data_IF_549489285172
#
_entry.id   IF_549489285172
#
_cell.length_a   1.000
_cell.length_b   1.000
_cell.length_c   1.000
_cell.angle_alpha   90.00
_cell.angle_beta   90.00
_cell.angle_gamma   90.00
#
_symmetry.space_group_name_H-M   'P 1'
#
loop_
_entity.id
_entity.type
_entity.pdbx_description
1 polymer ?
#
# COMPACT_ATOMS: atom_id res chain seq x y z
N UNK A 1 -12.02 -2.62 28.41
CA UNK A 1 -11.54 -2.23 26.81
C UNK A 1 -12.90 -1.72 26.44
N UNK A 2 -13.94 -0.73 26.57
CA UNK A 2 -14.88 -0.21 26.17
C UNK A 2 -14.85 -0.37 24.48
N UNK A 3 -15.40 -1.39 24.00
CA UNK A 3 -15.19 -1.82 22.25
C UNK A 3 -16.86 -1.65 21.80
N UNK A 4 -17.69 -0.19 22.44
CA UNK A 4 -18.36 0.30 21.61
C UNK A 4 -18.30 0.92 20.75
N UNK A 5 -17.57 0.06 19.90
CA UNK A 5 -17.41 0.95 18.31
C UNK A 5 -18.83 1.52 17.16
N UNK A 6 -19.99 0.90 17.92
CA UNK A 6 -21.08 0.73 17.18
C UNK A 6 -21.45 2.58 17.67
N UNK A 7 -21.43 3.19 18.55
CA UNK A 7 -21.58 4.58 18.74
C UNK A 7 -20.89 5.67 18.14
N UNK A 8 -19.61 5.25 17.50
CA UNK A 8 -18.68 6.35 16.68
C UNK A 8 -19.01 6.27 15.60
N UNK A 9 -20.27 6.57 14.97
CA UNK A 9 -20.71 6.61 13.35
C UNK A 9 -19.84 7.92 12.91
N UNK A 10 -18.57 8.15 12.69
CA UNK A 10 -17.39 8.98 12.50
C UNK A 10 -18.13 8.31 10.60
N UNK A 11 -19.12 9.80 10.94
CA UNK A 11 -19.79 9.91 9.26
C UNK A 11 -19.08 10.10 7.99
N UNK A 12 -19.60 9.80 6.79
CA UNK A 12 -19.22 9.63 5.33
C UNK A 12 -17.94 11.18 5.46
N UNK A 13 -18.13 12.16 5.80
CA UNK A 13 -17.72 13.50 6.28
C UNK A 13 -16.06 13.23 6.15
N UNK A 14 -15.30 12.57 7.46
CA UNK A 14 -14.22 12.68 7.42
C UNK A 14 -13.37 11.84 6.59
N UNK A 15 -14.26 10.77 6.05
CA UNK A 15 -13.13 9.92 4.87
C UNK A 15 -13.33 10.93 3.54
N UNK A 16 -14.11 11.72 3.23
CA UNK A 16 -14.61 12.71 2.21
C UNK A 16 -13.51 13.76 2.46
N UNK A 17 -13.30 14.25 3.39
CA UNK A 17 -12.28 15.47 3.91
C UNK A 17 -10.83 15.16 3.32
N UNK A 18 -10.38 13.65 4.61
CA UNK A 18 -9.48 13.20 4.05
C UNK A 18 -9.13 13.18 2.22
N UNK A 19 -9.49 12.30 1.70
CA UNK A 19 -9.67 11.69 0.31
C UNK A 19 -9.63 13.23 -0.30
N UNK A 20 -10.54 14.35 0.07
CA UNK A 20 -10.73 15.83 -1.20
C UNK A 20 -9.03 16.52 -0.75
N UNK A 21 -8.69 16.43 0.63
CA UNK A 21 -7.22 16.88 1.17
C UNK A 21 -6.23 16.07 0.25
N UNK A 22 -6.00 14.78 0.41
CA UNK A 22 -5.45 13.83 -1.09
C UNK A 22 -5.51 14.41 -2.03
N UNK A 23 -6.40 14.45 -2.82
CA UNK A 23 -6.88 15.36 -3.66
C UNK A 23 -6.27 16.77 -4.23
N UNK A 24 -6.52 17.54 -3.49
CA UNK A 24 -6.25 18.37 -3.66
C UNK A 24 -4.67 19.15 -3.37
N UNK A 25 -4.26 18.29 -2.52
CA UNK A 25 -2.51 18.45 -2.63
C UNK A 25 -1.52 17.23 -3.50
N UNK A 26 -2.24 16.86 -4.27
CA UNK A 26 -2.30 15.49 -5.39
C UNK A 26 -2.30 16.19 -6.74
N UNK A 27 -3.28 16.90 -6.96
CA UNK A 27 -3.87 17.63 -7.85
C UNK A 27 -3.90 19.21 -8.17
N UNK A 28 -3.09 19.67 -7.03
CA UNK A 28 -3.36 21.51 -7.03
C UNK A 28 -3.67 21.80 -8.72
N UNK A 29 -4.21 23.40 -8.19
CA UNK A 29 -4.69 24.39 -9.63
C UNK A 29 -3.30 24.32 -10.48
N UNK A 30 -3.60 24.50 -12.16
CA UNK A 30 -2.73 24.70 -12.55
C UNK A 30 -1.60 25.00 -12.71
N UNK A 31 -1.37 26.89 -12.31
CA UNK A 31 -0.82 27.36 -12.21
C UNK A 31 0.49 27.11 -11.09
N UNK A 32 -0.24 25.88 -9.69
CA UNK A 32 0.43 26.11 -8.55
C UNK A 32 1.28 24.35 -9.28
N UNK A 33 0.33 23.48 -10.00
CA UNK A 33 1.04 22.51 -10.09
C UNK A 33 2.16 23.01 -11.27
N UNK A 34 2.09 23.64 -12.16
CA UNK A 34 3.41 23.80 -12.93
C UNK A 34 5.26 24.44 -11.98
N UNK A 35 4.19 25.13 -11.05
CA UNK A 35 4.83 25.96 -10.09
C UNK A 35 6.35 25.01 -9.19
N UNK A 36 5.38 23.56 -8.81
CA UNK A 36 5.39 22.83 -7.56
C UNK A 36 5.89 21.46 -8.40
N UNK A 37 5.76 21.62 -9.85
CA UNK A 37 6.10 20.48 -10.73
C UNK A 37 7.41 20.62 -11.95
N UNK A 38 7.50 22.28 -12.14
CA UNK A 38 8.53 22.70 -13.06
C UNK A 38 9.71 23.64 -12.33
N UNK A 39 10.02 23.58 -11.06
CA UNK A 39 11.03 23.91 -10.77
C UNK A 39 12.16 23.27 -10.57
N UNK A 40 13.39 23.78 -11.35
CA UNK A 40 14.97 23.29 -11.17
C UNK A 40 15.54 22.29 -12.02
N UNK A 41 16.94 22.67 -13.01
CA UNK A 41 17.34 22.07 -13.64
C UNK A 41 18.77 22.34 -13.63
N UNK A 42 19.13 22.12 -11.94
CA UNK A 42 20.11 22.17 -11.25
C UNK A 42 20.86 21.23 -10.72
N UNK A 43 21.54 20.48 -10.84
CA UNK A 43 22.70 19.61 -9.99
C UNK A 43 21.83 18.32 -10.11
N UNK A 44 22.15 17.14 -10.61
CA UNK A 44 22.32 15.31 -9.91
C UNK A 44 21.21 15.52 -9.21
N UNK A 45 19.75 14.95 -10.43
CA UNK A 45 18.37 14.81 -10.07
C UNK A 45 17.97 14.09 -9.71
N UNK A 46 18.62 12.76 -9.03
CA UNK A 46 18.40 11.88 -7.83
C UNK A 46 18.61 12.34 -6.61
N UNK A 47 19.58 13.52 -6.24
CA UNK A 47 19.43 14.35 -4.37
C UNK A 47 18.60 15.52 -5.03
N UNK A 48 18.19 16.11 -5.91
CA UNK A 48 17.19 17.07 -6.23
C UNK A 48 15.79 16.47 -5.85
N UNK A 49 15.56 15.58 -6.19
CA UNK A 49 13.77 14.99 -6.39
C UNK A 49 13.59 14.64 -4.63
N UNK A 50 14.31 14.89 -3.79
CA UNK A 50 14.39 14.86 -2.32
C UNK A 50 14.28 16.68 -1.95
N UNK A 51 14.95 17.09 -2.28
CA UNK A 51 15.00 18.56 -1.95
C UNK A 51 14.34 19.40 -2.56
N UNK A 52 13.52 19.21 -3.79
CA UNK A 52 12.71 20.20 -4.32
C UNK A 52 11.41 19.94 -5.43
N UNK A 53 10.20 19.91 -4.89
CA UNK A 53 9.00 20.16 -5.49
C UNK A 53 8.08 18.66 -5.09
N UNK A 54 8.58 17.51 -4.91
CA UNK A 54 7.82 16.44 -4.59
C UNK A 54 8.74 15.35 -3.70
N UNK A 55 7.43 14.51 -3.46
CA UNK A 55 8.25 13.38 -2.75
C UNK A 55 8.20 12.42 -3.45
N UNK A 56 9.44 11.71 -3.82
CA UNK A 56 9.67 10.46 -4.88
C UNK A 56 9.87 9.24 -4.81
N UNK A 57 9.38 8.03 -4.93
CA UNK A 57 9.43 7.17 -3.82
C UNK A 57 9.31 6.10 -5.43
N UNK A 58 10.92 4.68 -4.45
CA UNK A 58 11.93 3.92 -5.23
C UNK A 58 11.09 2.62 -5.38
N UNK A 59 11.01 2.28 -6.93
CA UNK A 59 10.73 1.14 -6.84
C UNK A 59 10.98 -0.54 -6.16
N UNK A 60 9.57 -1.21 -5.95
CA UNK A 60 9.34 -2.16 -4.56
C UNK A 60 10.05 -3.66 -5.37
N UNK A 61 11.25 -3.49 -5.99
CA UNK A 61 11.94 -4.55 -6.42
C UNK A 61 12.41 -5.25 -5.05
N UNK A 62 11.56 -6.50 -5.59
CA UNK A 62 11.67 -8.00 -4.57
C UNK A 62 10.90 -7.92 -3.48
N UNK A 63 9.62 -7.24 -3.66
CA UNK A 63 8.51 -7.46 -2.78
C UNK A 63 7.28 -6.72 -2.81
N UNK A 64 6.29 -8.27 -2.53
CA UNK A 64 5.01 -8.45 -2.97
C UNK A 64 3.96 -6.68 -2.59
N UNK A 65 3.07 -7.37 -4.02
CA UNK A 65 2.38 -6.07 -4.39
C UNK A 65 1.38 -5.39 -2.91
N UNK A 66 1.26 -6.16 -1.76
CA UNK A 66 0.83 -4.72 -0.63
C UNK A 66 1.94 -4.40 0.04
N UNK A 67 3.22 -5.06 -0.04
CA UNK A 67 4.42 -4.45 0.42
C UNK A 67 4.39 -2.97 -0.23
N UNK A 68 4.87 -3.45 -1.39
CA UNK A 68 4.80 -2.38 -2.39
C UNK A 68 4.18 -1.32 -2.05
N UNK A 69 2.55 -1.31 -2.42
CA UNK A 69 1.51 -0.21 -2.33
C UNK A 69 1.53 0.37 -0.76
N UNK A 70 2.14 -0.28 0.18
CA UNK A 70 2.03 0.36 1.76
C UNK A 70 3.17 1.28 1.52
N UNK A 71 4.81 0.57 1.03
CA UNK A 71 5.82 1.52 0.97
C UNK A 71 5.04 3.00 0.26
N UNK A 72 4.92 2.68 -0.71
CA UNK A 72 4.21 3.78 -1.37
C UNK A 72 3.49 5.39 -0.55
N UNK A 73 2.15 3.85 0.35
CA UNK A 73 1.39 4.76 1.02
C UNK A 73 2.69 5.61 2.36
N UNK A 74 3.48 4.89 2.38
CA UNK A 74 4.91 5.99 3.57
C UNK A 74 4.93 7.22 2.82
N UNK A 75 5.73 6.96 1.62
CA UNK A 75 5.78 8.14 1.00
C UNK A 75 4.67 9.35 0.60
N UNK A 76 3.08 8.80 0.41
CA UNK A 76 2.60 9.50 0.18
C UNK A 76 1.78 10.72 1.52
N UNK A 77 2.32 10.03 2.29
CA UNK A 77 1.78 10.25 3.66
C UNK A 77 2.60 11.76 4.17
N UNK A 78 4.06 11.49 4.45
CA UNK A 78 5.06 12.23 4.13
C UNK A 78 4.75 13.83 2.95
N UNK A 79 4.26 12.89 1.93
CA UNK A 79 4.33 14.42 1.06
C UNK A 79 3.06 14.82 1.50
N UNK A 80 1.79 14.80 1.61
CA UNK A 80 0.87 15.06 2.64
C UNK A 80 0.95 16.11 3.66
N UNK A 81 1.98 15.60 4.12
CA UNK A 81 2.16 16.27 5.47
C UNK A 81 2.94 17.74 5.48
N UNK A 82 4.10 17.71 3.97
CA UNK A 82 4.31 18.66 3.30
C UNK A 82 3.97 19.70 2.50
N UNK A 83 2.69 19.21 2.31
CA UNK A 83 2.11 19.88 1.48
C UNK A 83 2.50 19.57 -0.06
N UNK A 84 2.93 19.05 -0.55
CA UNK A 84 3.90 18.95 -1.98
C UNK A 84 3.37 17.20 -2.45
N UNK A 85 2.98 17.62 -4.09
CA UNK A 85 2.66 16.50 -4.74
C UNK A 85 3.88 15.09 -4.42
N UNK A 86 3.24 14.12 -4.67
CA UNK A 86 4.20 13.00 -4.32
C UNK A 86 3.94 12.14 -5.95
N UNK A 87 5.46 12.08 -6.00
CA UNK A 87 5.42 11.29 -7.68
C UNK A 87 6.06 9.87 -7.68
N UNK A 88 5.49 9.16 -8.36
CA UNK A 88 6.26 7.84 -8.50
C UNK A 88 6.51 7.41 -9.62
N UNK A 89 8.03 7.78 -9.67
CA UNK A 89 8.90 7.69 -10.92
C UNK A 89 9.57 6.16 -10.97
N UNK A 90 9.51 5.31 -10.09
CA UNK A 90 10.61 3.88 -10.24
C UNK A 90 9.44 2.96 -10.66
N UNK A 91 9.99 1.54 -10.91
CA UNK A 91 9.31 0.61 -11.43
C UNK A 91 8.45 -0.18 -10.64
N UNK A 92 7.20 -0.20 -11.08
CA UNK A 92 6.55 -1.50 -10.77
C UNK A 92 6.53 -2.52 -11.38
N UNK A 93 6.76 -3.90 -10.51
CA UNK A 93 7.12 -5.02 -11.05
C UNK A 93 5.58 -6.05 -11.78
N UNK A 94 4.52 -5.78 -11.39
CA UNK A 94 3.59 -6.26 -11.58
C UNK A 94 2.90 -5.24 -12.69
N UNK A 95 3.43 -4.16 -13.41
CA UNK A 95 3.23 -3.56 -14.35
C UNK A 95 4.08 -4.28 -15.22
N UNK A 96 5.03 -5.31 -15.54
CA UNK A 96 6.76 -5.55 -16.31
C UNK A 96 6.03 -6.33 -17.10
N UNK A 97 4.27 -6.06 -17.98
CA UNK A 97 4.09 -7.24 -19.03
C UNK A 97 3.58 -6.88 -20.02
N UNK A 98 3.30 -7.74 -21.10
CA UNK A 98 2.76 -7.32 -22.28
C UNK A 98 2.10 -5.91 -22.48
N UNK A 99 0.74 -6.28 -21.62
CA UNK A 99 0.06 -5.82 -21.91
C UNK A 99 0.33 -3.95 -21.58
N UNK A 100 0.94 -4.16 -20.47
CA UNK A 100 1.72 -2.54 -20.55
C UNK A 100 2.28 -2.11 -21.23
N UNK A 101 3.67 -3.27 -21.71
CA UNK A 101 4.07 -2.59 -22.80
C UNK A 101 3.50 -2.23 -24.15
N UNK A 102 2.05 -2.70 -24.43
CA UNK A 102 1.76 -2.62 -25.62
C UNK A 102 0.61 -1.28 -25.65
N UNK A 103 0.42 -0.94 -23.79
CA UNK A 103 -0.18 0.22 -23.28
C UNK A 103 1.16 1.69 -23.10
N UNK A 104 1.92 1.44 -23.56
CA UNK A 104 3.44 2.51 -23.46
C UNK A 104 3.54 2.96 -22.18
N UNK A 105 3.22 1.90 -21.02
CA UNK A 105 3.55 2.09 -19.77
C UNK A 105 3.78 0.66 -19.05
N UNK A 106 4.72 0.51 -19.40
CA UNK A 106 5.68 -0.75 -18.79
C UNK A 106 5.83 -0.25 -17.77
N UNK A 107 5.95 -0.95 -16.38
CA UNK A 107 6.42 -1.03 -15.38
C UNK A 107 5.70 -0.19 -14.75
N UNK A 108 4.61 0.83 -15.06
CA UNK A 108 4.26 2.09 -14.53
C UNK A 108 3.06 1.67 -13.76
N UNK A 109 2.90 1.50 -12.60
CA UNK A 109 1.73 2.00 -11.77
C UNK A 109 0.36 2.31 -12.61
N UNK A 110 0.51 3.35 -13.24
CA UNK A 110 -0.60 3.95 -14.28
C UNK A 110 -1.36 3.03 -15.08
N UNK A 111 -0.52 1.97 -15.61
CA UNK A 111 -0.84 0.97 -16.71
C UNK A 111 -2.30 0.35 -15.95
N UNK A 112 -2.62 -0.01 -14.33
CA UNK A 112 -3.60 -0.30 -14.16
C UNK A 112 -4.72 0.32 -12.89
N UNK A 113 -3.85 1.80 -12.86
CA UNK A 113 -4.48 2.06 -11.62
C UNK A 113 -4.62 4.37 -12.26
N UNK A 114 -5.36 4.92 -11.38
CA UNK A 114 -5.26 6.09 -11.83
C UNK A 114 -3.78 6.39 -11.30
N UNK A 115 -3.49 8.10 -12.07
CA UNK A 115 -2.49 8.71 -11.93
C UNK A 115 -2.57 9.29 -9.89
N UNK A 116 -1.62 9.65 -9.89
CA UNK A 116 -1.21 9.70 -8.51
C UNK A 116 -1.16 11.16 -7.93
N UNK A 117 -1.02 11.90 -9.58
CA UNK A 117 -0.73 13.57 -9.49
C UNK A 117 -0.74 13.90 -10.64
N UNK A 118 -0.72 15.29 -10.51
CA UNK A 118 -0.75 16.12 -11.71
C UNK A 118 0.52 16.24 -12.52
N UNK A 119 2.04 15.68 -12.03
CA UNK A 119 2.98 16.10 -12.61
C UNK A 119 3.48 14.76 -13.51
N UNK A 120 3.04 14.56 -14.20
CA UNK A 120 2.85 13.89 -15.51
C UNK A 120 4.46 14.17 -16.11
N UNK A 121 4.75 15.36 -16.37
CA UNK A 121 5.70 15.67 -17.10
C UNK A 121 7.05 15.42 -16.48
N UNK A 122 7.41 15.66 -14.82
CA UNK A 122 8.55 16.12 -14.33
C UNK A 122 8.28 14.15 -14.12
N UNK A 123 7.09 13.25 -13.81
CA UNK A 123 7.25 11.71 -13.63
C UNK A 123 8.06 11.54 -14.85
N UNK A 124 7.54 11.63 -16.34
CA UNK A 124 8.01 11.34 -17.63
C UNK A 124 9.58 11.45 -17.31
N UNK A 125 9.78 12.83 -17.29
CA UNK A 125 11.61 13.33 -17.23
C UNK A 125 12.47 11.64 -15.89
N UNK A 126 11.76 12.02 -14.81
CA UNK A 126 12.21 11.48 -13.52
C UNK A 126 12.60 9.79 -14.05
N UNK A 127 11.87 9.20 -15.18
CA UNK A 127 11.50 7.77 -15.27
C UNK A 127 12.42 7.51 -16.48
N UNK A 128 12.88 8.78 -17.29
CA UNK A 128 13.75 7.95 -18.57
C UNK A 128 15.24 8.13 -18.02
N UNK A 129 15.57 8.75 -16.60
CA UNK A 129 16.61 9.07 -16.06
C UNK A 129 17.18 7.81 -14.80
N UNK A 130 15.79 6.94 -14.50
CA UNK A 130 15.74 5.84 -13.51
C UNK A 130 16.84 4.56 -13.99
N UNK A 131 18.15 4.72 -12.72
CA UNK A 131 18.30 3.50 -13.15
C UNK A 131 18.18 2.57 -11.91
N UNK A 132 18.08 1.53 -11.92
CA UNK A 132 17.73 0.46 -10.61
C UNK A 132 18.80 0.28 -9.73
N UNK A 133 18.91 0.55 -8.14
CA UNK A 133 20.23 0.85 -7.43
C UNK A 133 20.49 -0.55 -7.55
N UNK A 134 22.27 -0.60 -7.66
CA UNK A 134 22.68 -1.61 -7.88
C UNK A 134 22.92 -2.55 -6.19
N UNK A 135 21.91 -3.54 -6.57
CA UNK A 135 21.68 -4.63 -5.37
C UNK A 135 23.23 -5.21 -5.11
N UNK A 136 23.63 -4.46 -4.22
CA UNK A 136 24.88 -5.87 -3.92
C UNK A 136 24.15 -6.61 -2.69
N UNK A 137 25.09 -7.76 -3.25
CA UNK A 137 24.45 -9.43 -2.68
C UNK A 137 24.22 -9.62 -1.28
N UNK A 138 25.45 -8.60 -0.60
CA UNK A 138 25.17 -8.52 0.34
C UNK A 138 24.58 -7.93 1.60
N UNK A 139 23.20 -7.32 1.24
CA UNK A 139 22.56 -5.91 2.00
C UNK A 139 20.93 -6.62 2.56
N UNK A 140 20.44 -6.62 2.85
CA UNK A 140 18.71 -6.85 3.24
C UNK A 140 18.51 -5.73 3.20
N UNK A 141 17.00 -5.95 1.89
CA UNK A 141 16.34 -4.49 1.37
C UNK A 141 17.02 -3.29 0.72
N UNK A 142 17.20 -3.40 -0.44
CA UNK A 142 18.10 -2.54 -0.77
C UNK A 142 16.66 -1.11 -1.18
N UNK A 143 16.54 -0.32 -0.15
CA UNK A 143 16.17 1.07 -0.78
C UNK A 143 17.83 1.78 -0.94
N UNK A 144 17.93 2.72 -2.48
CA UNK A 144 18.98 3.38 -2.55
C UNK A 144 19.72 4.02 -1.22
N UNK A 145 20.82 3.89 -1.11
CA UNK A 145 22.18 4.39 -0.49
C UNK A 145 21.86 6.42 0.06
N UNK A 146 21.12 6.50 0.59
CA UNK A 146 20.94 7.09 1.98
C UNK A 146 21.20 6.35 2.93
N UNK A 147 22.30 6.92 3.71
CA UNK A 147 23.25 5.93 4.67
C UNK A 147 22.16 5.62 5.74
N UNK A 148 22.13 4.24 5.83
CA UNK A 148 21.77 3.73 7.29
C UNK A 148 20.43 3.71 7.71
N UNK A 149 19.78 4.51 7.70
CA UNK A 149 18.17 4.96 7.96
C UNK A 149 17.36 4.39 7.97
N UNK A 150 16.40 3.72 6.79
CA UNK A 150 15.00 3.66 6.17
C UNK A 150 14.64 2.70 5.94
N UNK A 151 15.26 1.36 6.14
CA UNK A 151 14.54 -0.36 6.69
C UNK A 151 14.44 0.05 7.88
N UNK A 152 15.02 0.49 8.93
CA UNK A 152 14.60 0.59 10.09
C UNK A 152 14.14 1.37 10.91
N UNK A 153 14.05 2.72 10.35
CA UNK A 153 13.26 4.10 10.70
C UNK A 153 11.71 3.43 9.76
N UNK A 154 10.75 3.15 10.63
CA UNK A 154 9.46 3.08 10.40
C UNK A 154 8.42 3.88 11.09
N UNK A 155 9.35 4.79 11.44
CA UNK A 155 8.62 6.57 12.19
C UNK A 155 8.11 7.28 10.84
N UNK A 156 8.80 6.85 9.67
CA UNK A 156 7.05 7.61 8.73
C UNK A 156 6.25 7.23 8.56
N UNK A 157 6.14 5.87 8.64
CA UNK A 157 4.70 4.91 8.36
C UNK A 157 3.96 5.14 9.76
N UNK A 158 4.32 5.78 10.79
CA UNK A 158 3.64 6.26 12.10
C UNK A 158 3.54 7.30 12.54
N UNK A 159 3.88 8.53 11.09
CA UNK A 159 2.88 9.65 11.10
C UNK A 159 1.76 10.05 10.67
N UNK A 160 0.82 10.31 10.96
CA UNK A 160 -0.58 10.90 10.96
C UNK A 160 -0.43 12.62 10.78
N UNK A 161 -1.49 13.24 10.44
CA UNK A 161 -1.65 14.36 10.69
C UNK A 161 -2.53 14.96 11.78
N UNK A 162 -2.07 15.84 12.45
CA UNK A 162 -2.38 16.01 13.76
C UNK A 162 -3.72 16.57 13.24
N UNK A 163 -5.12 16.81 14.56
CA UNK A 163 -5.90 17.42 14.95
C UNK A 163 -6.99 15.93 14.64
N UNK A 164 -8.30 16.33 14.20
CA UNK A 164 -9.28 15.44 13.53
C UNK A 164 -8.99 13.78 12.68
N UNK A 165 -8.08 14.21 11.70
CA UNK A 165 -7.49 13.03 10.94
C UNK A 165 -6.23 11.98 11.85
N UNK A 166 -5.46 12.61 12.52
CA UNK A 166 -4.91 12.10 13.27
C UNK A 166 -5.53 11.20 14.84
N UNK A 167 -6.36 11.74 14.92
CA UNK A 167 -7.48 11.07 16.07
C UNK A 167 -8.14 9.87 16.19
N UNK A 168 -8.25 9.63 14.77
CA UNK A 168 -8.64 8.30 14.03
C UNK A 168 -7.76 7.17 13.96
N UNK A 169 -6.81 7.50 14.49
CA UNK A 169 -5.15 6.46 14.43
C UNK A 169 -4.53 6.09 13.18
N UNK A 170 -3.67 5.17 13.33
CA UNK A 170 -2.87 5.20 11.88
C UNK A 170 -3.78 4.48 10.83
N UNK A 171 -4.24 3.48 11.69
CA UNK A 171 -4.56 2.19 10.51
C UNK A 171 -5.94 3.09 10.00
N UNK A 172 -6.05 3.97 10.63
CA UNK A 172 -7.46 4.56 9.37
C UNK A 172 -7.35 5.63 8.52
N UNK A 173 -5.98 6.26 8.77
CA UNK A 173 -5.73 6.65 8.27
C UNK A 173 -4.72 6.24 6.77
N UNK A 174 -3.85 5.56 6.60
CA UNK A 174 -3.17 4.43 5.82
C UNK A 174 -4.28 4.01 5.19
N UNK A 175 -5.22 3.59 5.36
CA UNK A 175 -6.33 2.50 4.57
C UNK A 175 -7.06 3.81 3.58
N UNK A 176 -7.27 5.21 4.11
CA UNK A 176 -7.35 6.11 3.31
C UNK A 176 -5.99 6.10 1.98
N UNK A 177 -5.40 6.07 2.26
CA UNK A 177 -4.16 6.77 1.31
C UNK A 177 -3.96 5.32 0.84
N UNK A 178 -3.93 4.59 0.62
CA UNK A 178 -4.23 2.86 0.08
C UNK A 178 -5.56 3.19 -1.16
N UNK A 179 -6.39 3.40 -0.16
CA UNK A 179 -7.97 3.66 -1.04
C UNK A 179 -7.35 4.13 -2.31
N UNK A 180 -6.59 5.69 -1.97
CA UNK A 180 -6.46 6.38 -3.21
C UNK A 180 -5.80 5.87 -4.24
N UNK A 181 -4.57 5.65 -3.78
CA UNK A 181 -3.46 4.56 -4.41
C UNK A 181 -4.32 3.52 -5.23
N UNK A 182 -5.28 2.58 -4.96
CA UNK A 182 -5.74 1.63 -5.39
C UNK A 182 -7.16 2.19 -6.31
N UNK A 183 -7.18 3.13 -6.95
CA UNK A 183 -8.18 3.47 -7.84
C UNK A 183 -8.08 3.24 -9.40
N UNK A 184 -8.93 1.95 -9.50
CA UNK A 184 -8.63 1.23 -10.63
C UNK A 184 -8.81 2.33 -12.05
N UNK A 185 -8.27 2.20 -13.07
CA UNK A 185 -8.20 3.26 -13.93
C UNK A 185 -9.63 2.51 -15.21
N UNK A 186 -9.88 3.36 -15.83
CA UNK A 186 -11.44 2.92 -16.75
C UNK A 186 -10.71 1.28 -17.56
N UNK A 187 -9.30 1.82 -18.23
CA UNK A 187 -9.16 0.27 -18.84
C UNK A 187 -9.05 -0.92 -17.94
N UNK A 188 -8.72 -0.54 -16.81
CA UNK A 188 -8.52 -2.25 -15.73
C UNK A 188 -10.21 -2.55 -15.55
N UNK A 189 -10.81 -1.42 -14.71
CA UNK A 189 -12.28 -1.39 -14.47
C UNK A 189 -12.83 -2.63 -15.81
N UNK A 190 -12.79 -2.16 -16.80
CA UNK A 190 -13.19 -3.11 -17.80
C UNK A 190 -12.73 -4.07 -18.19
N UNK A 191 -11.52 -4.18 -18.16
CA UNK A 191 -11.13 -5.87 -18.47
C UNK A 191 -11.53 -6.77 -17.07
N UNK A 192 -11.35 -6.36 -15.57
CA UNK A 192 -11.13 -7.05 -14.70
C UNK A 192 -13.13 -7.66 -14.48
N UNK A 193 -13.79 -6.52 -15.44
CA UNK A 193 -15.36 -6.89 -15.30
C UNK A 193 -15.82 -7.30 -13.81
N UNK A 194 -15.69 -6.60 -13.05
CA UNK A 194 -15.79 -6.83 -11.67
C UNK A 194 -17.11 -6.89 -11.36
N UNK A 195 -18.31 -6.05 -11.76
CA UNK A 195 -19.74 -6.63 -11.39
C UNK A 195 -20.19 -8.05 -12.11
N UNK A 196 -19.75 -8.37 -12.90
CA UNK A 196 -20.32 -9.62 -13.77
C UNK A 196 -19.30 -10.63 -13.64
N UNK A 197 -17.92 -10.62 -12.56
CA UNK A 197 -16.95 -11.59 -11.97
C UNK A 197 -18.19 -11.88 -10.40
N UNK A 198 -18.18 -10.96 -9.73
CA UNK A 198 -18.89 -11.01 -8.44
C UNK A 198 -20.45 -11.47 -8.69
N UNK A 199 -21.10 -11.36 -9.70
CA UNK A 199 -22.29 -11.84 -9.82
C UNK A 199 -22.14 -13.52 -10.25
N UNK A 200 -20.65 -13.73 -11.08
CA UNK A 200 -20.56 -15.04 -11.83
C UNK A 200 -20.53 -15.56 -10.42
N UNK A 201 -19.41 -15.64 -9.33
CA UNK A 201 -18.99 -15.66 -8.56
C UNK A 201 -19.90 -16.25 -7.02
N UNK A 202 -21.31 -15.26 -7.17
CA UNK A 202 -22.07 -15.07 -6.21
C UNK A 202 -21.71 -14.53 -4.99
N UNK A 203 -21.31 -13.26 -4.96
CA UNK A 203 -20.51 -12.48 -3.73
C UNK A 203 -21.59 -11.69 -3.94
N UNK A 204 -22.07 -11.60 -2.65
CA UNK A 204 -23.31 -11.19 -1.74
C UNK A 204 -23.48 -10.98 -0.42
N UNK A 205 -23.53 -10.23 0.03
CA UNK A 205 -23.06 -9.97 1.70
C UNK A 205 -24.40 -10.66 2.57
N UNK A 206 -24.73 -10.70 3.91
CA UNK A 206 -23.41 -10.67 4.54
C UNK A 206 -22.34 -11.87 4.36
N UNK A 207 -21.21 -11.67 4.27
CA UNK A 207 -20.16 -12.34 3.94
C UNK A 207 -18.82 -12.17 4.97
N UNK A 208 -18.10 -13.69 5.11
CA UNK A 208 -17.09 -13.94 5.48
C UNK A 208 -15.60 -13.69 4.82
N UNK A 209 -14.90 -12.95 5.14
CA UNK A 209 -13.62 -13.00 4.04
C UNK A 209 -12.50 -13.80 4.70
N UNK A 210 -11.88 -14.44 4.30
CA UNK A 210 -10.61 -15.59 4.43
C UNK A 210 -9.52 -15.58 3.63
N UNK A 211 -8.40 -14.92 4.16
CA UNK A 211 -6.77 -15.12 3.36
C UNK A 211 -6.17 -15.70 4.21
N UNK A 212 -5.99 -16.99 3.37
CA UNK A 212 -4.97 -18.37 3.45
C UNK A 212 -3.71 -18.04 2.90
N UNK A 213 -3.08 -17.08 3.49
CA UNK A 213 -1.12 -17.19 2.71
C UNK A 213 -0.42 -18.08 2.86
N UNK A 214 0.13 -19.06 1.41
CA UNK A 214 0.81 -20.31 2.50
C UNK A 214 1.96 -19.85 1.25
N UNK A 215 2.47 -20.41 0.48
CA UNK A 215 3.23 -20.18 -0.46
C UNK A 215 4.60 -19.46 0.68
N UNK A 216 5.44 -18.53 -0.26
CA UNK A 216 6.85 -17.88 -0.10
C UNK A 216 7.01 -17.72 1.75
N UNK A 217 5.83 -17.42 2.61
CA UNK A 217 5.23 -17.33 3.46
C UNK A 217 5.77 -18.26 4.51
N UNK A 218 5.39 -19.38 3.99
CA UNK A 218 5.39 -20.39 4.82
C UNK A 218 7.15 -21.21 5.11
N UNK A 219 7.92 -21.07 4.15
CA UNK A 219 9.37 -21.03 4.09
C UNK A 219 10.21 -19.80 4.66
N UNK A 220 9.58 -18.59 4.95
CA UNK A 220 9.94 -17.38 4.95
C UNK A 220 9.65 -16.64 6.83
N UNK A 221 8.84 -17.27 7.49
CA UNK A 221 8.16 -17.39 8.79
C UNK A 221 8.74 -18.22 9.77
N UNK A 222 9.78 -19.01 9.66
CA UNK A 222 10.43 -19.16 11.09
C UNK A 222 11.18 -17.65 10.72
N UNK A 223 10.85 -16.90 11.00
CA UNK A 223 11.34 -16.01 11.95
C UNK A 223 11.26 -16.46 13.48
N UNK A 224 12.64 -17.10 13.76
CA UNK A 224 12.83 -17.03 15.00
C UNK A 224 12.78 -15.72 15.87
N UNK A 225 12.00 -15.93 16.53
CA UNK A 225 11.22 -15.53 17.97
C UNK A 225 12.98 -14.42 18.25
N UNK A 226 13.32 -13.46 17.45
CA UNK A 226 14.55 -12.38 17.92
C UNK A 226 13.55 -12.12 19.41
N UNK A 227 13.78 -12.64 20.43
CA UNK A 227 13.37 -11.96 21.66
C UNK A 227 14.73 -10.92 21.70
N UNK A 228 14.45 -9.78 21.10
CA UNK A 228 15.60 -8.44 21.39
C UNK A 228 14.38 -7.25 21.44
N UNK A 229 14.48 -6.80 22.17
CA UNK A 229 14.08 -5.52 23.06
C UNK A 229 13.80 -4.29 21.92
N UNK A 230 12.69 -3.91 22.24
CA UNK A 230 11.96 -2.67 21.53
C UNK A 230 10.75 -2.42 22.36
N UNK A 231 11.34 -1.83 23.82
CA UNK A 231 10.02 -1.42 24.40
C UNK A 231 9.24 -2.57 25.60
N UNK A 232 9.20 -1.97 27.00
CA UNK A 232 8.55 -2.30 28.12
C UNK A 232 6.93 -2.57 27.97
N UNK A 233 6.43 -2.89 27.26
CA UNK A 233 4.86 -3.38 27.12
C UNK A 233 4.89 -4.69 25.83
N UNK A 234 5.77 -5.85 26.00
CA UNK A 234 5.51 -6.92 25.73
C UNK A 234 4.38 -7.67 26.54
N UNK A 235 2.75 -7.11 26.11
CA UNK A 235 1.91 -7.75 26.22
C UNK A 235 2.29 -9.37 26.00
N UNK A 236 1.97 -9.93 26.87
CA UNK A 236 2.45 -11.84 27.30
C UNK A 236 1.41 -12.63 26.15
N UNK A 237 1.16 -12.02 24.96
CA UNK A 237 0.41 -13.40 24.22
C UNK A 237 1.44 -14.90 24.03
N UNK A 238 0.92 -16.22 24.83
CA UNK A 238 2.04 -17.01 24.21
C UNK A 238 2.21 -17.20 23.29
N UNK A 239 2.48 -17.03 22.21
CA UNK A 239 3.21 -17.47 20.71
C UNK A 239 3.78 -18.65 21.23
N UNK A 240 2.34 -20.00 21.00
CA UNK A 240 2.76 -21.19 21.05
C UNK A 240 3.08 -21.47 19.59
N UNK A 241 4.78 -21.74 19.13
CA UNK A 241 5.03 -22.69 18.08
C UNK A 241 5.29 -22.16 16.56
N UNK A 242 6.00 -22.45 16.25
CA UNK A 242 7.17 -21.76 15.04
C UNK A 242 5.70 -21.62 13.43
N UNK A 243 6.33 -20.71 12.92
CA UNK A 243 5.59 -20.76 11.86
C UNK A 243 5.30 -21.27 10.91
N UNK A 244 4.59 -22.15 10.83
CA UNK A 244 4.34 -23.44 9.65
C UNK A 244 2.80 -22.96 9.32
N UNK A 245 2.65 -23.38 7.95
CA UNK A 245 2.05 -22.99 6.64
C UNK A 245 0.56 -23.64 7.96
N UNK A 246 -0.33 -22.46 7.94
CA UNK A 246 -1.39 -22.73 8.46
C UNK A 246 -2.92 -23.10 7.47
N UNK A 247 -2.84 -24.14 7.49
CA UNK A 247 -4.56 -24.96 6.60
C UNK A 247 -5.45 -24.10 6.89
N UNK A 248 -6.55 -24.53 5.82
CA UNK A 248 -8.20 -23.54 6.39
C UNK A 248 -8.99 -24.29 7.99
N UNK A 249 -8.28 -25.00 8.34
CA UNK A 249 -8.93 -25.82 9.57
C UNK A 249 -8.57 -24.29 10.63
N UNK A 250 -7.75 -23.75 10.72
CA UNK A 250 -6.96 -23.15 11.64
C UNK A 250 -7.40 -21.99 11.90
N UNK A 251 -8.51 -21.45 10.70
CA UNK A 251 -9.57 -20.54 10.80
C UNK A 251 -10.95 -20.89 11.17
N UNK A 252 -11.19 -22.18 11.05
CA UNK A 252 -12.75 -22.31 10.99
C UNK A 252 -13.28 -21.89 12.31
N UNK A 253 -12.66 -22.17 13.40
CA UNK A 253 -13.11 -21.52 15.08
C UNK A 253 -13.51 -19.98 14.93
N UNK A 254 -12.85 -18.94 14.12
CA UNK A 254 -13.23 -17.54 14.01
C UNK A 254 -14.22 -17.60 12.65
N UNK A 255 -14.07 -18.46 11.72
CA UNK A 255 -15.43 -18.53 10.84
C UNK A 255 -16.49 -18.96 11.42
N UNK A 256 -16.68 -19.50 12.24
CA UNK A 256 -18.09 -20.03 12.89
C UNK A 256 -18.69 -19.10 13.71
N UNK A 257 -17.36 -18.66 14.54
CA UNK A 257 -17.61 -17.29 15.61
C UNK A 257 -18.49 -15.73 14.75
N UNK A 258 -17.49 -15.66 13.99
CA UNK A 258 -18.88 -14.46 13.16
C UNK A 258 -19.24 -15.15 11.65
N UNK A 259 -19.70 -16.69 11.43
CA UNK A 259 -20.94 -17.08 11.18
C UNK A 259 -22.26 -16.78 12.32
N UNK A 260 -22.20 -17.13 13.35
CA UNK A 260 -23.31 -17.46 14.49
C UNK A 260 -23.76 -15.74 14.82
N UNK A 261 -22.72 -14.72 15.00
CA UNK A 261 -22.78 -13.25 15.19
C UNK A 261 -23.39 -12.74 13.81
N UNK A 262 -23.05 -12.85 12.74
CA UNK A 262 -23.61 -11.63 11.31
C UNK A 262 -24.61 -12.85 10.43
N UNK A 263 -24.97 -13.91 11.11
CA UNK A 263 -26.13 -15.03 10.57
C UNK A 263 -25.46 -15.12 8.91
N UNK A 264 -24.50 -15.92 8.66
CA UNK A 264 -24.12 -15.85 7.41
C UNK A 264 -22.64 -17.10 7.24
N UNK A 265 -23.56 -17.98 6.46
CA UNK A 265 -22.87 -19.23 6.30
C UNK A 265 -22.05 -19.15 4.76
N UNK A 266 -22.06 -17.83 4.31
CA UNK A 266 -20.97 -17.34 2.84
C UNK A 266 -19.65 -17.07 3.53
N UNK A 267 -18.65 -17.86 2.78
CA UNK A 267 -17.43 -16.93 2.83
C UNK A 267 -16.43 -16.90 1.56
N UNK A 268 -15.79 -15.47 1.51
CA UNK A 268 -15.13 -15.57 0.69
C UNK A 268 -13.70 -15.59 0.40
N UNK A 269 -12.89 -16.85 0.42
CA UNK A 269 -11.53 -17.35 0.21
C UNK A 269 -10.75 -16.81 -0.58
N UNK A 270 -9.47 -16.50 0.01
CA UNK A 270 -8.81 -15.85 -1.02
C UNK A 270 -7.45 -16.88 -0.31
N UNK A 271 -6.26 -17.00 -1.42
CA UNK A 271 -5.72 -18.34 -0.87
C UNK A 271 -4.28 -18.23 -2.41
N UNK A 272 -3.09 -18.55 -2.56
CA UNK A 272 -2.19 -18.70 -3.24
C UNK A 272 -1.99 -19.70 -3.12
N UNK A 273 -2.98 -21.04 -2.78
CA UNK A 273 -2.46 -22.64 -2.73
C UNK A 273 -4.09 -23.38 -3.28
N UNK A 274 -3.49 -23.83 -4.01
CA UNK A 274 -5.19 -24.86 -4.52
C UNK A 274 -5.68 -25.48 -3.88
N UNK A 275 -4.63 -26.38 -2.93
CA UNK A 275 -5.09 -27.52 -2.06
C UNK A 275 -6.18 -26.83 -1.04
N UNK A 276 -5.80 -25.66 -0.48
CA UNK A 276 -6.68 -24.85 0.04
C UNK A 276 -8.40 -24.74 0.12
N UNK A 277 -8.34 -25.06 -1.44
CA UNK A 277 -10.02 -25.37 -1.82
C UNK A 277 -10.34 -26.09 -2.29
N UNK A 278 -9.57 -27.31 -2.69
CA UNK A 278 -9.73 -28.96 -2.60
C UNK A 278 -10.19 -29.48 -2.05
#
# INVERSE_FOLDING_TARGET
>A
MDLDASKRSWGPGVWRKLTQEIHKNQFPARAKAQQMCGRNRTRSDTALAYAQGGNVGLGGMGAGVASTVHFISGYLSEALLEKKPFVFYGRFNYASNSVCRSAGKLADFECYLQPFSACSSLKTRLSADWKPPKISQNRGCVLPATPHKWCSEVAHFLRVPNGELGRRGTFWFRSALVSFLMRLNAGTKSWLGLPALKKRIGFKGPIIGVHVRHGDACETTDRKVLGHAFGRHAVLFPVVGGGRCKGLEAYIPAIQTLSERYNTTRVYLATDDEAIIA
#
